data_IF_998686431246
#
_entry.id   IF_998686431246
#
_cell.length_a   1.000
_cell.length_b   1.000
_cell.length_c   1.000
_cell.angle_alpha   90.00
_cell.angle_beta   90.00
_cell.angle_gamma   90.00
#
_symmetry.space_group_name_H-M   'P 1'
#
loop_
_entity.id
_entity.type
_entity.pdbx_description
1 polymer ?
#
# COMPACT_ATOMS: atom_id res chain seq x y z
N UNK A 1 -15.43 -16.64 2.69
CA UNK A 1 -15.11 -15.64 2.41
C UNK A 1 -16.09 -14.76 3.69
N UNK A 2 -15.96 -13.77 4.50
CA UNK A 2 -16.36 -12.51 4.75
C UNK A 2 -16.52 -11.61 3.99
N UNK A 3 -17.53 -10.70 3.73
CA UNK A 3 -17.46 -9.07 2.52
C UNK A 3 -17.55 -8.26 3.33
N UNK A 4 -16.76 -7.53 2.82
CA UNK A 4 -15.72 -6.40 4.05
C UNK A 4 -16.98 -4.71 3.53
N UNK A 5 -17.46 -4.53 5.29
CA UNK A 5 -18.70 -4.02 4.73
C UNK A 5 -18.17 -2.43 5.36
N UNK A 6 -19.39 -1.21 5.37
CA UNK A 6 -19.04 -0.04 5.83
C UNK A 6 -18.62 0.22 6.83
N UNK A 7 -19.13 -1.06 8.25
CA UNK A 7 -19.54 -0.87 9.49
C UNK A 7 -18.07 -0.96 9.98
N UNK A 8 -16.97 -2.11 9.15
CA UNK A 8 -15.78 -2.35 9.40
C UNK A 8 -15.25 -1.01 9.58
N UNK A 9 -15.28 0.26 8.46
CA UNK A 9 -14.50 1.08 8.04
C UNK A 9 -14.86 2.20 9.33
N UNK A 10 -16.08 2.54 9.69
CA UNK A 10 -16.79 3.34 10.55
C UNK A 10 -16.02 2.86 12.00
N UNK A 11 -15.55 1.40 12.33
CA UNK A 11 -14.79 0.94 13.44
C UNK A 11 -13.82 1.80 13.54
N UNK A 12 -13.18 1.23 11.98
CA UNK A 12 -11.77 1.77 12.01
C UNK A 12 -11.56 2.93 11.77
N UNK A 13 -12.01 4.10 10.96
CA UNK A 13 -11.85 5.37 11.19
C UNK A 13 -12.36 5.70 12.43
N UNK A 14 -11.76 6.48 12.96
CA UNK A 14 -12.37 7.08 14.59
C UNK A 14 -11.63 9.21 14.14
N UNK A 15 -12.52 9.59 14.97
CA UNK A 15 -12.45 10.97 15.18
C UNK A 15 -10.71 10.94 15.81
N UNK A 16 -9.92 12.07 15.68
CA UNK A 16 -8.33 11.73 16.05
C UNK A 16 -8.71 12.57 17.45
N UNK A 17 -8.02 11.95 18.41
CA UNK A 17 -8.06 12.58 19.94
C UNK A 17 -7.50 14.47 20.01
N UNK A 18 -8.09 14.44 20.77
CA UNK A 18 -7.51 16.48 21.07
C UNK A 18 -5.96 16.87 20.66
N UNK A 19 -5.41 15.75 22.03
CA UNK A 19 -4.10 16.00 22.83
C UNK A 19 -3.17 14.82 21.79
N UNK A 20 -3.32 14.74 20.48
CA UNK A 20 -2.45 14.45 19.71
C UNK A 20 -1.36 15.12 18.63
N UNK A 21 -0.28 14.87 17.94
CA UNK A 21 0.66 15.16 17.60
C UNK A 21 0.95 14.24 16.12
N UNK A 22 1.47 15.24 15.02
CA UNK A 22 2.33 14.26 14.12
C UNK A 22 2.61 12.84 14.29
N UNK A 23 3.40 12.60 15.18
CA UNK A 23 3.83 11.63 15.60
C UNK A 23 2.95 10.25 15.88
N UNK A 24 1.58 10.48 16.30
CA UNK A 24 0.72 9.79 16.75
C UNK A 24 -0.18 8.88 15.51
N UNK A 25 -0.02 9.91 14.08
CA UNK A 25 -0.56 9.09 13.50
C UNK A 25 1.02 8.18 12.29
N UNK A 26 1.80 7.95 13.03
CA UNK A 26 3.04 6.75 12.67
C UNK A 26 4.27 7.81 11.14
N UNK A 27 5.08 7.15 11.21
CA UNK A 27 5.57 7.72 10.13
C UNK A 27 6.12 6.38 8.96
N UNK A 28 5.57 6.71 8.13
CA UNK A 28 5.90 5.89 6.51
C UNK A 28 6.85 6.22 5.83
N UNK A 29 7.78 5.65 5.36
CA UNK A 29 8.55 5.27 4.02
C UNK A 29 8.16 4.85 2.91
N UNK A 30 8.01 5.58 1.77
CA UNK A 30 7.70 4.99 0.76
C UNK A 30 9.02 5.10 -0.52
N UNK A 31 9.09 3.47 -0.93
CA UNK A 31 10.32 3.53 -1.32
C UNK A 31 9.95 2.81 -2.92
N UNK A 32 10.44 3.72 -3.58
CA UNK A 32 10.01 3.60 -5.56
C UNK A 32 10.63 4.49 -6.50
N UNK A 33 9.70 4.45 -7.86
CA UNK A 33 10.06 5.59 -8.70
C UNK A 33 11.24 5.68 -9.18
N UNK A 34 11.61 4.86 -10.29
CA UNK A 34 13.17 4.94 -11.08
C UNK A 34 12.81 6.26 -11.62
N UNK A 35 13.47 6.09 -12.38
CA UNK A 35 13.60 7.74 -13.90
C UNK A 35 12.76 7.21 -15.02
N UNK A 36 11.63 6.31 -14.81
CA UNK A 36 10.91 5.81 -15.86
C UNK A 36 9.41 6.31 -15.31
N UNK A 37 9.28 5.25 -13.83
CA UNK A 37 8.27 5.21 -13.61
C UNK A 37 7.88 5.81 -12.52
N UNK A 38 8.28 7.35 -12.26
CA UNK A 38 8.00 8.44 -10.86
C UNK A 38 6.63 8.42 -10.90
N UNK A 39 5.94 8.43 -11.37
CA UNK A 39 4.62 9.05 -11.52
C UNK A 39 4.09 8.00 -10.15
N UNK A 40 4.50 6.33 -10.36
CA UNK A 40 3.70 5.72 -9.38
C UNK A 40 3.92 6.17 -7.63
N UNK A 41 5.31 6.36 -7.70
CA UNK A 41 5.45 6.89 -6.39
C UNK A 41 4.71 7.93 -5.81
N UNK A 42 5.04 9.11 -7.10
CA UNK A 42 4.51 10.29 -6.63
C UNK A 42 3.16 9.91 -5.83
N UNK A 43 1.78 9.13 -6.61
CA UNK A 43 0.99 8.59 -6.69
C UNK A 43 0.83 8.11 -5.41
N UNK A 44 1.52 6.93 -4.41
CA UNK A 44 1.81 6.15 -3.56
C UNK A 44 1.71 7.42 -2.52
N UNK A 45 2.56 8.62 -2.36
CA UNK A 45 3.34 9.38 -1.68
C UNK A 45 1.63 10.19 -1.73
N UNK A 46 1.18 10.88 -2.48
CA UNK A 46 0.40 11.74 -2.42
C UNK A 46 -0.88 10.85 -1.48
N UNK A 47 -0.80 9.25 -1.74
CA UNK A 47 -2.18 8.65 -1.28
C UNK A 47 -2.00 8.54 -0.28
N UNK A 48 -0.91 8.32 0.78
CA UNK A 48 -0.17 8.34 2.07
C UNK A 48 -0.47 9.49 2.84
N UNK A 49 -0.43 10.77 2.30
CA UNK A 49 -0.76 12.04 3.02
C UNK A 49 -1.97 12.41 3.03
N UNK A 50 -2.28 11.77 1.77
CA UNK A 50 -3.98 12.43 1.70
C UNK A 50 -4.66 11.13 3.17
N UNK A 51 -4.69 10.11 3.12
CA UNK A 51 -5.08 9.02 3.97
C UNK A 51 -4.65 9.71 5.46
N UNK A 52 -4.57 10.93 5.68
CA UNK A 52 -3.64 11.28 7.20
C UNK A 52 -2.50 10.67 7.64
N UNK A 53 -1.41 9.97 7.14
CA UNK A 53 -0.02 9.78 7.51
C UNK A 53 0.48 11.14 8.58
N UNK A 54 1.28 11.04 9.77
CA UNK A 54 1.50 11.81 10.36
C UNK A 54 2.61 12.34 10.16
N UNK A 55 3.78 11.15 9.42
CA UNK A 55 4.73 12.00 8.46
C UNK A 55 5.01 11.20 7.57
N UNK A 56 5.53 11.49 6.33
CA UNK A 56 5.75 10.30 4.39
C UNK A 56 7.14 11.40 4.69
N UNK A 57 7.82 9.59 4.66
CA UNK A 57 9.40 10.06 3.72
C UNK A 57 9.10 9.58 2.43
N UNK A 58 9.59 9.97 1.05
CA UNK A 58 9.73 9.31 -0.48
C UNK A 58 10.74 8.77 -0.98
N UNK A 59 11.72 7.54 -0.69
CA UNK A 59 12.82 7.35 -1.15
C UNK A 59 12.16 7.07 -2.92
N UNK A 60 12.95 8.08 -3.80
CA UNK A 60 12.43 7.72 -5.24
C UNK A 60 14.06 7.92 -5.77
N UNK A 61 13.99 7.77 -6.99
CA UNK A 61 15.31 8.87 -7.86
C UNK A 61 15.62 10.21 -7.86
N UNK A 62 16.28 10.57 -7.61
CA UNK A 62 16.55 12.01 -7.44
C UNK A 62 16.15 12.76 -8.69
N UNK A 63 15.53 12.39 -9.81
CA UNK A 63 14.62 13.00 -11.21
C UNK A 63 13.29 12.64 -10.96
N UNK A 64 13.18 12.53 -10.09
CA UNK A 64 11.88 12.96 -9.18
C UNK A 64 11.71 14.15 -8.38
N UNK A 65 12.51 14.75 -7.79
CA UNK A 65 12.05 15.44 -6.32
C UNK A 65 11.12 16.41 -6.92
N UNK A 66 12.03 17.43 -7.89
CA UNK A 66 11.27 18.37 -8.60
C UNK A 66 9.64 18.14 -8.81
N UNK A 67 9.44 17.14 -9.35
CA UNK A 67 7.68 16.92 -9.88
C UNK A 67 7.12 16.13 -8.22
N UNK A 68 7.78 15.35 -7.39
CA UNK A 68 6.79 14.79 -6.28
C UNK A 68 6.94 16.36 -5.55
N UNK A 69 7.41 17.53 -5.29
CA UNK A 69 7.53 18.40 -4.26
C UNK A 69 6.89 20.01 -5.27
N UNK A 70 6.66 19.37 -6.41
CA UNK A 70 5.65 20.06 -6.69
C UNK A 70 3.89 19.79 -6.92
N UNK A 71 3.98 18.60 -6.59
CA UNK A 71 2.43 18.11 -6.51
C UNK A 71 2.37 17.79 -4.90
N UNK A 72 3.21 17.63 -4.14
CA UNK A 72 3.05 17.02 -2.92
C UNK A 72 4.34 17.56 -1.83
N UNK A 73 4.03 18.82 -1.36
CA UNK A 73 5.26 19.42 -0.65
C UNK A 73 4.86 18.79 0.83
N UNK A 74 4.16 18.44 1.46
CA UNK A 74 4.23 17.68 2.44
C UNK A 74 5.27 16.58 2.61
N UNK A 75 5.42 15.68 1.60
CA UNK A 75 6.50 14.22 1.71
C UNK A 75 8.02 15.11 1.99
N UNK A 76 8.74 14.64 2.66
CA UNK A 76 10.08 14.73 2.91
C UNK A 76 10.77 13.53 1.96
N UNK A 77 11.83 13.84 0.98
CA UNK A 77 12.38 13.27 0.15
C UNK A 77 14.25 12.84 0.43
N UNK A 78 14.20 11.54 0.25
CA UNK A 78 15.59 11.31 -0.17
C UNK A 78 16.25 10.65 -1.32
N UNK A 79 17.37 9.93 -1.55
CA UNK A 79 17.60 9.45 -3.19
C UNK A 79 18.00 7.94 -2.68
N UNK A 80 17.11 7.07 -3.10
CA UNK A 80 17.15 5.45 -2.53
C UNK A 80 18.45 4.94 -3.34
N UNK A 81 19.56 5.47 -3.92
CA UNK A 81 20.86 5.78 -4.20
C UNK A 81 21.77 5.31 -3.09
N UNK A 82 21.05 6.46 -2.06
CA UNK A 82 21.99 6.50 -0.92
C UNK A 82 21.76 5.40 -0.11
N UNK A 83 22.24 4.44 0.28
CA UNK A 83 22.19 3.32 0.88
C UNK A 83 22.50 3.33 2.49
N UNK A 84 23.23 4.31 2.66
CA UNK A 84 23.59 4.64 4.44
C UNK A 84 22.29 5.59 4.44
N UNK A 85 21.75 6.76 3.64
CA UNK A 85 21.06 7.08 4.31
C UNK A 85 19.48 6.62 4.56
N UNK A 86 19.55 5.51 3.72
CA UNK A 86 18.01 4.50 3.27
C UNK A 86 18.29 3.69 4.71
N UNK A 87 19.58 2.77 5.22
CA UNK A 87 18.87 2.08 5.91
C UNK A 87 18.91 2.52 7.50
N UNK A 88 19.11 3.87 7.22
CA UNK A 88 19.35 4.66 8.51
C UNK A 88 17.76 4.99 8.68
N UNK A 89 17.26 5.41 7.80
CA UNK A 89 15.88 5.83 7.67
C UNK A 89 14.66 4.78 7.93
N UNK A 90 15.16 3.92 7.43
CA UNK A 90 14.15 2.49 7.65
C UNK A 90 14.12 2.42 9.39
N UNK A 91 15.20 2.34 9.81
CA UNK A 91 15.59 2.58 11.27
C UNK A 91 14.10 2.58 11.85
N UNK A 92 13.95 3.87 11.58
CA UNK A 92 13.17 5.39 12.53
C UNK A 92 11.68 5.45 11.72
N UNK A 93 11.36 4.49 11.36
CA UNK A 93 9.52 4.91 10.67
C UNK A 93 8.95 3.59 10.97
N UNK A 94 7.17 4.02 11.39
CA UNK A 94 6.73 2.65 11.78
C UNK A 94 6.72 1.71 10.59
N UNK A 95 6.68 1.99 9.09
CA UNK A 95 5.25 0.95 8.40
C UNK A 95 6.61 1.57 7.30
N UNK A 96 6.84 0.29 5.89
CA UNK A 96 7.08 0.73 4.40
C UNK A 96 6.59 0.29 3.59
N UNK A 97 6.25 0.89 2.47
CA UNK A 97 5.60 0.22 0.97
C UNK A 97 6.67 0.71 0.13
N UNK A 98 7.00 -0.52 -0.67
CA UNK A 98 8.10 -0.47 -1.81
C UNK A 98 7.61 -1.39 -2.50
N UNK A 99 7.86 -0.77 -3.82
CA UNK A 99 7.81 -1.07 -5.36
C UNK A 99 6.91 -0.18 -6.24
N UNK A 100 6.45 0.59 -5.98
CA UNK A 100 5.76 1.43 -6.73
C UNK A 100 6.51 2.53 -7.68
N UNK A 101 6.74 1.51 -9.03
CA UNK A 101 7.73 2.33 -9.84
C UNK A 101 8.93 2.10 -10.10
N UNK A 102 9.29 1.34 -8.69
CA UNK A 102 10.87 0.63 -8.35
C UNK A 102 11.22 -0.16 -9.76
N UNK A 103 10.69 -0.60 -10.21
CA UNK A 103 11.13 -1.49 -11.21
C UNK A 103 11.88 -2.73 -11.04
N UNK A 104 12.62 -3.53 -12.08
CA UNK A 104 13.83 -4.71 -11.96
C UNK A 104 14.83 -5.15 -11.94
N UNK A 105 15.11 -3.95 -12.17
CA UNK A 105 16.74 -3.99 -12.31
C UNK A 105 17.42 -4.43 -11.19
N UNK A 106 19.00 -4.31 -11.10
CA UNK A 106 19.65 -4.38 -10.17
C UNK A 106 19.55 -3.67 -9.09
N UNK A 107 19.68 -2.07 -9.39
CA UNK A 107 19.74 -1.32 -8.09
C UNK A 107 17.96 -1.47 -7.32
N UNK A 108 16.86 -1.67 -7.56
CA UNK A 108 16.04 -2.10 -7.56
C UNK A 108 15.74 -3.35 -6.59
N UNK A 109 16.56 -4.28 -7.18
CA UNK A 109 17.08 -5.86 -5.95
C UNK A 109 17.54 -5.19 -5.14
N UNK A 110 18.92 -4.69 -4.80
CA UNK A 110 19.82 -3.69 -3.89
C UNK A 110 19.40 -3.06 -2.75
N UNK A 111 17.96 -2.20 -3.53
CA UNK A 111 17.04 -1.34 -2.33
C UNK A 111 16.48 -2.52 -1.76
N UNK A 112 15.25 -3.15 -2.25
CA UNK A 112 14.37 -4.57 -1.69
C UNK A 112 15.28 -5.01 -0.70
N UNK A 113 16.85 -5.47 -0.96
CA UNK A 113 17.59 -6.33 -0.01
C UNK A 113 18.08 -5.21 1.11
N UNK A 114 18.33 -3.87 0.85
CA UNK A 114 18.50 -2.92 2.11
C UNK A 114 17.40 -3.15 3.03
N UNK A 115 16.13 -2.74 2.19
CA UNK A 115 14.68 -3.31 2.97
C UNK A 115 15.00 -4.06 4.37
N UNK A 116 15.10 -5.42 3.47
CA UNK A 116 15.13 -6.46 4.01
C UNK A 116 16.33 -6.96 5.31
N UNK A 117 17.13 -6.25 5.08
CA UNK A 117 18.31 -6.20 6.16
C UNK A 117 18.45 -5.53 7.51
N UNK A 118 17.56 -4.36 7.18
CA UNK A 118 17.63 -3.52 7.97
C UNK A 118 15.97 -2.77 8.63
N UNK A 119 14.93 -3.36 8.20
CA UNK A 119 13.64 -3.77 9.00
C UNK A 119 13.94 -4.30 10.22
N UNK A 120 12.97 -3.92 10.80
CA UNK A 120 12.64 -4.52 12.13
C UNK A 120 11.19 -5.42 12.48
N UNK A 121 11.11 -6.25 13.73
CA UNK A 121 10.06 -7.00 13.43
C UNK A 121 8.63 -5.77 13.47
N UNK A 122 8.38 -4.71 14.28
CA UNK A 122 7.62 -3.82 15.09
C UNK A 122 7.12 -3.49 13.99
N UNK A 123 7.87 -3.23 12.66
CA UNK A 123 7.39 -2.22 11.58
C UNK A 123 6.52 -3.31 10.55
N UNK A 124 5.71 -2.12 9.88
CA UNK A 124 5.08 -3.06 8.77
C UNK A 124 6.11 -2.79 6.94
N UNK A 125 5.33 -4.29 6.43
CA UNK A 125 6.08 -4.11 5.52
C UNK A 125 5.06 -3.91 4.17
N UNK A 126 4.94 -3.02 3.41
CA UNK A 126 3.72 -3.62 2.34
C UNK A 126 4.76 -3.30 0.96
N UNK A 127 5.03 -4.68 0.25
CA UNK A 127 5.26 -5.26 -0.69
C UNK A 127 4.25 -5.37 -1.98
N UNK A 128 4.76 -4.46 -3.13
CA UNK A 128 3.49 -3.60 -4.02
C UNK A 128 4.55 -4.28 -5.46
N UNK A 129 3.73 -4.00 -6.89
CA UNK A 129 4.05 -4.00 -7.97
C UNK A 129 5.67 -4.70 -8.00
N UNK A 130 6.77 -4.08 -8.70
CA UNK A 130 7.91 -4.95 -8.86
C UNK A 130 8.90 -5.53 -7.74
N UNK A 131 8.82 -4.88 -7.05
CA UNK A 131 9.34 -5.55 -5.20
C UNK A 131 8.55 -6.66 -5.41
N UNK A 132 7.21 -6.98 -5.37
CA UNK A 132 6.82 -8.50 -6.02
C UNK A 132 7.31 -9.70 -6.52
N UNK A 133 7.63 -8.77 -7.87
CA UNK A 133 8.28 -9.56 -8.88
C UNK A 133 9.82 -9.90 -8.95
N UNK A 134 10.68 -9.07 -8.05
CA UNK A 134 11.82 -9.29 -7.36
C UNK A 134 12.01 -10.05 -6.14
N UNK A 135 10.68 -10.16 -5.34
CA UNK A 135 10.59 -11.56 -4.26
C UNK A 135 10.88 -12.92 -4.87
N UNK A 136 9.81 -12.91 -5.61
CA UNK A 136 9.32 -14.15 -6.97
C UNK A 136 10.70 -14.59 -7.43
N UNK A 137 11.38 -13.82 -8.18
CA UNK A 137 12.30 -14.31 -9.27
C UNK A 137 13.93 -14.44 -8.42
N UNK A 138 13.68 -13.93 -7.50
CA UNK A 138 15.04 -13.99 -6.83
C UNK A 138 15.02 -14.99 -5.34
N UNK A 139 13.64 -15.35 -5.11
CA UNK A 139 13.34 -16.45 -4.00
C UNK A 139 13.98 -15.45 -2.70
N UNK A 140 13.40 -14.36 -2.90
CA UNK A 140 14.26 -13.59 -1.34
C UNK A 140 13.56 -14.10 -0.25
N UNK A 141 14.10 -14.68 0.71
CA UNK A 141 14.18 -14.87 2.38
C UNK A 141 13.18 -13.54 2.73
N UNK A 142 12.09 -13.46 3.42
CA UNK A 142 11.34 -12.61 3.67
C UNK A 142 11.99 -12.26 5.39
N UNK A 143 11.96 -10.60 5.49
CA UNK A 143 12.32 -10.35 6.73
C UNK A 143 11.39 -10.83 7.79
N UNK A 144 12.14 -10.20 9.12
CA UNK A 144 11.08 -10.39 10.23
C UNK A 144 10.53 -9.26 10.39
N UNK A 145 8.81 -8.76 9.83
CA UNK A 145 8.32 -7.83 10.09
C UNK A 145 6.83 -8.29 9.60
N UNK A 146 6.03 -7.29 10.15
CA UNK A 146 3.99 -7.52 9.68
C UNK A 146 4.37 -7.41 8.29
N UNK A 147 4.35 -8.51 7.43
CA UNK A 147 4.44 -8.36 5.51
C UNK A 147 2.92 -8.12 5.32
N UNK A 148 2.90 -7.36 4.33
CA UNK A 148 1.34 -7.03 3.60
C UNK A 148 2.24 -7.41 2.13
N UNK A 149 1.39 -8.38 0.91
CA UNK A 149 1.77 -8.56 0.15
C UNK A 149 0.25 -7.59 -0.84
N UNK A 150 0.28 -6.82 -1.77
CA UNK A 150 -0.94 -6.27 -2.50
C UNK A 150 -0.08 -6.94 -4.01
N UNK A 151 -0.62 -7.96 -4.52
CA UNK A 151 -0.33 -8.45 -5.87
C UNK A 151 -1.38 -8.84 -6.79
N UNK A 152 -1.84 -8.16 -8.10
CA UNK A 152 -2.85 -8.59 -9.31
C UNK A 152 -2.54 -9.79 -9.10
N UNK A 153 -3.44 -10.10 -10.00
CA UNK A 153 -3.43 -12.56 -10.43
C UNK A 153 -2.18 -12.69 -11.21
N UNK A 154 -1.32 -11.76 -11.54
CA UNK A 154 0.01 -12.09 -12.63
C UNK A 154 1.06 -12.26 -11.80
N UNK A 155 0.94 -10.94 -10.93
CA UNK A 155 2.12 -11.25 -9.57
C UNK A 155 1.79 -12.38 -8.79
N UNK A 156 0.70 -12.44 -8.36
CA UNK A 156 0.87 -13.48 -7.27
C UNK A 156 0.61 -14.88 -8.06
N UNK A 157 0.79 -14.88 -9.53
CA UNK A 157 1.08 -16.23 -9.90
C UNK A 157 2.43 -16.37 -9.78
N UNK A 158 3.28 -15.73 -9.76
CA UNK A 158 4.98 -15.52 -9.92
C UNK A 158 5.50 -15.91 -8.12
N UNK A 159 4.57 -14.92 -7.07
CA UNK A 159 5.10 -15.29 -6.12
C UNK A 159 4.68 -16.78 -5.79
N UNK A 160 3.48 -16.88 -5.79
CA UNK A 160 2.93 -18.25 -5.07
C UNK A 160 2.74 -19.54 -6.32
N UNK A 161 3.30 -19.72 -7.55
CA UNK A 161 3.70 -20.34 -8.51
C UNK A 161 1.83 -21.57 -8.64
N UNK A 162 0.97 -20.15 -8.24
CA UNK A 162 -0.37 -20.69 -8.77
C UNK A 162 -0.93 -20.21 -9.97
N UNK A 163 -1.09 -21.12 -11.48
CA UNK A 163 -1.68 -20.40 -12.08
C UNK A 163 -2.54 -19.94 -12.31
N UNK A 164 -3.22 -18.96 -12.68
CA UNK A 164 -4.10 -17.54 -12.84
C UNK A 164 -5.66 -18.29 -12.87
N UNK A 165 -5.77 -19.23 -13.41
CA UNK A 165 -7.07 -20.43 -13.80
C UNK A 165 -7.16 -21.35 -12.72
N UNK A 166 -6.29 -21.21 -11.62
CA UNK A 166 -6.14 -22.40 -10.62
C UNK A 166 -6.21 -21.51 -9.05
N UNK A 167 -6.46 -19.90 -9.28
CA UNK A 167 -6.24 -19.64 -7.94
C UNK A 167 -7.53 -19.09 -7.34
N UNK A 168 -8.08 -20.33 -7.07
CA UNK A 168 -8.81 -20.63 -5.93
C UNK A 168 -8.67 -20.19 -4.36
N UNK A 169 -9.78 -20.00 -3.31
CA UNK A 169 -9.73 -19.54 -2.23
C UNK A 169 -8.58 -20.33 -1.80
N UNK A 170 -8.88 -22.15 -1.47
CA UNK A 170 -8.67 -22.76 -0.65
C UNK A 170 -6.91 -22.64 -1.31
N UNK A 171 -6.56 -22.95 -2.77
CA UNK A 171 -4.98 -22.92 -3.02
C UNK A 171 -3.73 -21.25 -2.46
N UNK A 172 -5.37 -20.22 -2.86
CA UNK A 172 -4.21 -18.97 -2.34
C UNK A 172 -4.36 -19.02 -1.02
N UNK A 173 -5.56 -19.39 0.10
CA UNK A 173 -4.79 -19.55 1.48
C UNK A 173 -3.76 -20.63 1.53
N UNK A 174 -3.23 -21.75 1.14
CA UNK A 174 -2.32 -22.44 1.31
C UNK A 174 -1.14 -21.70 1.08
N UNK A 175 -0.94 -20.96 -0.28
CA UNK A 175 -0.09 -20.12 -0.14
C UNK A 175 0.71 -18.82 0.58
N UNK A 176 -0.53 -18.34 0.64
CA UNK A 176 -0.72 -17.48 1.81
C UNK A 176 0.25 -17.94 2.96
N UNK A 177 -0.35 -18.65 3.79
CA UNK A 177 0.17 -19.52 5.24
C UNK A 177 1.39 -20.04 5.01
N UNK A 178 2.37 -20.04 3.76
CA UNK A 178 3.29 -20.68 3.38
C UNK A 178 4.34 -19.16 3.77
N UNK A 179 3.72 -17.73 3.40
CA UNK A 179 4.26 -16.62 3.11
C UNK A 179 4.22 -15.98 4.31
N UNK A 180 3.48 -16.19 5.47
CA UNK A 180 2.93 -15.48 6.50
C UNK A 180 2.85 -14.34 6.76
N UNK A 181 2.15 -13.90 5.62
CA UNK A 181 1.93 -12.95 5.65
C UNK A 181 0.84 -12.26 5.19
N UNK A 182 -0.18 -11.41 5.33
CA UNK A 182 -0.93 -11.02 4.81
C UNK A 182 -0.77 -10.28 3.32
N UNK A 183 -2.22 -10.72 2.50
CA UNK A 183 -2.17 -10.69 0.70
C UNK A 183 -3.96 -10.06 0.58
N UNK A 184 -3.33 -8.90 0.03
CA UNK A 184 -4.55 -8.26 -0.55
C UNK A 184 -4.58 -8.82 -2.14
N UNK A 185 -4.75 -9.78 -2.64
CA UNK A 185 -4.75 -10.04 -4.22
C UNK A 185 -5.87 -9.29 -4.89
N UNK A 186 -5.70 -8.02 -5.67
CA UNK A 186 -6.01 -7.15 -6.26
C UNK A 186 -6.45 -8.16 -7.47
N UNK A 187 -7.96 -8.11 -8.28
CA UNK A 187 -8.94 -8.55 -8.80
C UNK A 187 -10.29 -8.13 -9.08
N UNK A 188 -10.92 -8.36 -9.75
CA UNK A 188 -12.26 -7.66 -9.61
C UNK A 188 -13.17 -8.87 -8.04
N UNK A 189 -13.49 -7.65 -7.32
CA UNK A 189 -13.62 -8.77 -6.10
C UNK A 189 -12.84 -8.86 -5.25
N UNK A 190 -11.43 -7.71 -5.09
CA UNK A 190 -10.30 -7.63 -4.06
C UNK A 190 -10.58 -9.22 -3.29
N UNK A 191 -9.55 -9.94 -2.40
CA UNK A 191 -9.36 -10.73 -1.67
C UNK A 191 -8.50 -10.35 -0.95
N UNK A 192 -8.77 -10.55 0.68
CA UNK A 192 -7.87 -10.49 1.43
C UNK A 192 -7.55 -11.12 2.61
N UNK A 193 -6.41 -12.09 2.12
CA UNK A 193 -5.90 -13.53 2.81
C UNK A 193 -5.25 -13.25 4.18
N UNK A 194 -5.89 -13.74 5.56
CA UNK A 194 -5.50 -12.97 6.88
C UNK A 194 -5.04 -14.75 6.88
N UNK A 195 -4.60 -14.72 8.70
CA UNK A 195 -4.29 -15.81 9.05
C UNK A 195 -5.56 -16.52 9.33
N UNK A 196 -6.54 -15.33 9.62
CA UNK A 196 -7.95 -16.09 10.28
C UNK A 196 -8.86 -16.05 9.54
N UNK A 197 -8.90 -15.28 8.70
CA UNK A 197 -10.30 -15.09 7.73
C UNK A 197 -9.61 -14.66 6.31
N UNK A 198 -10.62 -14.89 5.77
CA UNK A 198 -10.39 -14.56 4.22
C UNK A 198 -11.47 -13.38 3.62
N UNK A 199 -11.26 -12.18 3.49
CA UNK A 199 -11.97 -11.08 3.05
C UNK A 199 -12.34 -11.05 1.44
N UNK A 200 -13.85 -10.25 1.24
CA UNK A 200 -13.59 -10.16 -0.03
C UNK A 200 -14.14 -8.90 -0.31
N UNK A 201 -13.88 -7.90 -0.87
CA UNK A 201 -14.25 -6.63 -1.41
C UNK A 201 -15.65 -6.94 -2.33
N UNK A 202 -16.67 -6.39 -1.97
CA UNK A 202 -17.79 -6.08 -3.34
C UNK A 202 -17.59 -4.87 -4.52
N UNK A 203 -17.08 -4.03 -3.51
CA UNK A 203 -16.58 -2.25 -4.38
C UNK A 203 -15.78 -2.26 -5.52
N UNK A 204 -16.25 -1.77 -6.76
CA UNK A 204 -15.01 -1.20 -7.45
C UNK A 204 -15.26 -1.82 -8.79
N UNK A 205 -15.30 -1.36 -10.07
CA UNK A 205 -15.69 -1.27 -11.26
C UNK A 205 -14.81 -1.51 -12.15
N UNK A 206 -15.11 -1.13 -13.32
CA UNK A 206 -14.37 -1.21 -14.69
C UNK A 206 -13.66 0.74 -14.80
N UNK A 207 -14.19 1.19 -14.39
CA UNK A 207 -13.71 2.93 -14.19
C UNK A 207 -12.64 3.09 -13.70
N UNK A 208 -11.66 1.83 -13.13
CA UNK A 208 -10.91 2.12 -11.90
C UNK A 208 -9.78 0.95 -12.55
N UNK A 209 -10.17 0.67 -14.31
CA UNK A 209 -9.08 -0.17 -14.78
C UNK A 209 -8.26 0.97 -15.98
N UNK A 210 -7.21 1.66 -14.74
CA UNK A 210 -6.66 2.78 -15.68
C UNK A 210 -5.16 3.03 -14.67
N UNK A 211 -3.94 2.81 -15.46
CA UNK A 211 -2.53 3.15 -14.72
C UNK A 211 -2.80 4.25 -13.08
N UNK A 212 -1.93 3.54 -12.14
CA UNK A 212 -1.78 3.94 -10.78
C UNK A 212 -2.60 3.81 -10.32
N UNK A 213 -3.85 2.74 -10.39
CA UNK A 213 -5.08 2.86 -9.14
C UNK A 213 -4.43 1.83 -8.64
N UNK A 214 -3.40 0.99 -8.29
CA UNK A 214 -2.57 0.03 -6.97
C UNK A 214 -2.05 0.71 -6.67
N UNK A 215 -0.96 1.80 -7.38
CA UNK A 215 0.02 2.70 -6.65
C UNK A 215 -0.58 3.28 -5.23
N UNK A 216 -2.22 3.84 -5.78
CA UNK A 216 -2.70 4.74 -4.75
C UNK A 216 -3.48 3.90 -3.35
N UNK A 217 -3.80 2.40 -4.16
CA UNK A 217 -4.28 1.39 -3.11
C UNK A 217 -3.24 1.67 -1.97
N UNK A 218 -1.75 0.97 -2.29
CA UNK A 218 -0.62 0.78 -1.87
C UNK A 218 -0.41 1.94 -0.47
N UNK A 219 -0.02 3.12 -1.25
CA UNK A 219 -0.20 4.24 -0.21
C UNK A 219 -1.51 4.33 0.43
N UNK A 220 -2.36 3.96 0.73
CA UNK A 220 -3.71 4.13 1.37
C UNK A 220 -3.23 3.10 2.52
N UNK A 221 -3.00 1.68 2.01
CA UNK A 221 -2.78 0.44 2.82
C UNK A 221 -1.96 1.39 4.08
N UNK A 222 -0.80 1.67 3.36
CA UNK A 222 0.83 2.02 4.14
C UNK A 222 0.29 3.08 5.28
N UNK A 223 -0.42 3.95 4.93
CA UNK A 223 -1.03 5.14 5.11
C UNK A 223 -1.57 4.47 6.32
N UNK A 224 -2.53 3.59 6.25
CA UNK A 224 -3.73 3.38 7.11
C UNK A 224 -3.39 2.14 8.37
N UNK A 225 -2.21 1.24 7.66
CA UNK A 225 -1.81 0.89 8.84
C UNK A 225 -0.83 1.56 10.20
N UNK A 226 -0.13 2.23 9.84
CA UNK A 226 1.00 2.92 10.57
C UNK A 226 0.26 3.87 11.38
N UNK A 227 -1.32 4.19 10.74
CA UNK A 227 -2.06 5.28 11.88
C UNK A 227 -2.90 4.41 12.78
N UNK A 228 -3.15 3.07 12.15
CA UNK A 228 -3.91 2.57 12.78
C UNK A 228 -3.21 1.01 13.25
N UNK A 229 -2.10 1.01 13.85
CA UNK A 229 -1.64 0.06 14.37
C UNK A 229 -1.44 -1.06 14.96
N UNK A 230 -2.87 -0.61 16.22
CA UNK A 230 -2.99 -1.40 16.98
C UNK A 230 -4.73 -2.54 16.12
N UNK A 231 -4.82 -2.44 15.32
CA UNK A 231 -6.12 -3.43 14.53
C UNK A 231 -5.44 -3.39 12.64
N UNK A 232 -4.34 -3.49 12.51
CA UNK A 232 -3.93 -3.66 11.21
C UNK A 232 -4.65 -4.36 10.43
N UNK A 233 -4.82 -5.19 10.64
CA UNK A 233 -5.82 -6.45 9.65
C UNK A 233 -7.14 -5.29 9.01
N UNK A 234 -8.10 -4.60 10.14
CA UNK A 234 -9.01 -3.73 9.63
C UNK A 234 -8.55 -2.39 9.45
N UNK A 235 -7.24 -1.64 9.15
CA UNK A 235 -6.51 -0.39 8.67
C UNK A 235 -6.62 -1.18 7.04
N UNK A 236 -6.07 -2.55 7.00
CA UNK A 236 -5.87 -3.09 5.58
C UNK A 236 -7.14 -3.03 4.37
N UNK A 237 -8.26 -3.09 5.49
CA UNK A 237 -9.68 -3.59 4.90
C UNK A 237 -10.39 -2.76 4.57
N UNK A 238 -10.32 -1.43 5.49
CA UNK A 238 -10.42 0.01 5.68
C UNK A 238 -10.01 0.87 4.17
N UNK A 239 -8.84 0.85 4.62
CA UNK A 239 -8.14 1.30 3.20
C UNK A 239 -8.64 1.11 1.79
N UNK A 240 -8.13 -0.56 1.57
CA UNK A 240 -9.41 -1.08 0.48
C UNK A 240 -10.63 -1.13 0.24
N UNK A 241 -11.22 -1.34 1.14
CA UNK A 241 -12.55 -0.47 1.08
C UNK A 241 -13.35 0.92 0.58
N UNK A 242 -12.28 1.69 1.24
CA UNK A 242 -12.42 3.41 1.06
C UNK A 242 -12.10 3.57 -0.31
N UNK A 243 -10.89 3.08 -0.39
CA UNK A 243 -10.29 3.20 -2.30
C UNK A 243 -11.69 3.12 -3.12
N UNK A 244 -12.11 1.75 -3.41
CA UNK A 244 -12.85 1.28 -3.94
C UNK A 244 -14.60 2.45 -3.74
N UNK A 245 -14.44 2.79 -2.54
CA UNK A 245 -15.71 3.14 -2.40
C UNK A 245 -15.34 4.77 -2.86
N UNK A 246 -14.70 5.73 -2.54
CA UNK A 246 -14.39 6.68 -3.69
C UNK A 246 -14.68 6.69 -4.91
N UNK A 247 -14.10 5.22 -5.69
CA UNK A 247 -14.16 5.52 -6.99
C UNK A 247 -15.41 4.81 -7.16
N UNK A 248 -16.56 4.35 -6.40
CA UNK A 248 -17.27 3.46 -7.31
C UNK A 248 -18.08 5.16 -7.57
N UNK A 249 -17.64 5.76 -6.26
CA UNK A 249 -18.78 7.58 -6.29
C UNK A 249 -18.41 8.43 -7.29
N UNK A 250 -17.09 8.46 -7.72
CA UNK A 250 -17.01 9.00 -8.52
C UNK A 250 -17.13 8.41 -10.07
N UNK A 251 -17.03 7.27 -10.05
CA UNK A 251 -17.56 6.74 -11.32
C UNK A 251 -18.77 6.88 -11.89
N UNK A 252 -19.88 7.21 -10.80
CA UNK A 252 -21.10 7.65 -11.38
C UNK A 252 -21.56 8.87 -12.43
N UNK A 253 -20.37 9.49 -12.33
CA UNK A 253 -20.58 10.81 -13.12
C UNK A 253 -18.79 10.86 -14.07
N UNK A 254 -18.22 10.03 -14.06
CA UNK A 254 -17.12 9.69 -15.06
C UNK A 254 -16.99 8.73 -15.65
N UNK A 255 -16.73 8.57 -16.89
CA UNK A 255 -16.14 7.34 -17.66
C UNK A 255 -14.59 6.05 -17.10
N UNK A 256 -13.61 6.62 -16.68
CA UNK A 256 -12.73 6.60 -16.06
C UNK A 256 -11.96 7.20 -14.55
N UNK A 257 -11.93 7.25 -13.78
CA UNK A 257 -11.78 7.16 -12.40
C UNK A 257 -10.19 7.03 -12.72
N UNK A 258 -9.75 8.82 -12.43
CA UNK A 258 -8.17 9.03 -12.68
C UNK A 258 -7.55 8.57 -11.28
N UNK A 259 -6.84 8.00 -10.92
CA UNK A 259 -6.14 7.61 -9.11
C UNK A 259 -5.90 8.39 -8.28
N UNK A 260 -5.47 9.71 -9.12
CA UNK A 260 -5.37 11.39 -8.51
C UNK A 260 -6.70 11.69 -8.14
N UNK A 261 -8.08 11.75 -8.71
CA UNK A 261 -8.81 12.15 -8.08
C UNK A 261 -9.71 11.35 -6.94
N UNK A 262 -9.15 9.90 -6.96
CA UNK A 262 -9.77 8.94 -5.52
C UNK A 262 -8.62 9.51 -4.56
N UNK A 263 -7.41 10.22 -4.42
CA UNK A 263 -6.45 10.53 -3.70
C UNK A 263 -6.81 11.86 -2.67
N UNK A 264 -7.56 12.79 -3.82
CA UNK A 264 -8.04 14.15 -3.75
C UNK A 264 -9.36 14.07 -2.68
N UNK A 265 -10.11 12.97 -2.73
CA UNK A 265 -11.06 12.77 -1.81
C UNK A 265 -11.59 11.99 -0.61
N UNK A 266 -9.75 11.17 -0.37
CA UNK A 266 -9.63 10.70 0.61
C UNK A 266 -10.06 11.38 2.44
N UNK A 267 -9.58 12.40 2.47
CA UNK A 267 -9.85 12.99 3.57
C UNK A 267 -11.35 13.56 3.77
N UNK A 268 -11.83 13.71 2.77
CA UNK A 268 -13.46 13.80 2.90
C UNK A 268 -13.92 12.91 2.70
N UNK A 269 -14.01 12.06 2.61
CA UNK A 269 -14.67 10.65 2.76
C UNK A 269 -14.26 9.72 4.19
N UNK A 270 -12.56 10.38 4.71
CA UNK A 270 -12.65 9.62 5.97
C UNK A 270 -13.28 10.66 6.85
N UNK A 271 -13.77 11.59 6.76
CA UNK A 271 -14.32 12.71 7.73
C UNK A 271 -16.10 12.19 7.78
N UNK A 272 -16.28 11.58 6.64
CA UNK A 272 -17.54 11.34 6.53
C UNK A 272 -17.86 9.76 7.59
N UNK A 273 -16.89 8.99 7.35
CA UNK A 273 -16.77 7.87 7.98
C UNK A 273 -16.53 7.62 9.19
N UNK A 274 -15.99 8.81 9.89
CA UNK A 274 -15.20 9.24 11.14
C UNK A 274 -16.35 9.48 12.00
N UNK A 275 -17.47 10.30 11.78
CA UNK A 275 -18.86 10.28 11.86
C UNK A 275 -19.80 9.31 12.31
N UNK A 276 -19.75 8.93 13.64
CA UNK A 276 -20.77 7.52 14.27
C UNK A 276 -22.03 8.29 14.20
N UNK A 277 -23.09 7.83 13.39
CA UNK A 277 -24.49 8.02 13.39
C UNK A 277 -25.13 7.70 14.81
#
# INVERSE_FOLDING_TARGET
>A
MKTITQSMVTETIKKRATHTHKGSFGRLLVIGGNAQFGGAIILTSSAAVYSGTGLVTTATHSTNFASLHARLPETMVIDFQNDTELKKLIKTVDGIVIGPGLGEDKLALQVVQAVFQSIQSTQHLIIDGSAIDLVAAHHLSLPDAKIVFTPHEMEWQRLSGIPIAEQTETKNRKAQQKLQATVVLKKYHTEIYTNDTVYQLKLGGPEMATGGMGDTLAGMIGGFVVQFSDHEIQAILSATYLHSYIADELGKTQYVTLPHQIINQIPQAMAKFSKRE
#
